data_IF_743458141096
#
_entry.id   IF_743458141096
#
_cell.length_a   1.000
_cell.length_b   1.000
_cell.length_c   1.000
_cell.angle_alpha   90.00
_cell.angle_beta   90.00
_cell.angle_gamma   90.00
#
_symmetry.space_group_name_H-M   'P 1'
#
loop_
_entity.id
_entity.type
_entity.pdbx_description
1 polymer ?
#
# COMPACT_ATOMS: atom_id res chain seq x y z
N UNK A 1 52.03 -12.44 2.82
CA UNK A 1 51.09 -10.94 3.22
C UNK A 1 50.21 -11.32 2.18
N UNK A 2 48.65 -11.34 2.57
CA UNK A 2 47.34 -11.73 2.10
C UNK A 2 46.16 -10.17 2.26
N UNK A 3 46.33 -10.10 0.75
CA UNK A 3 45.55 -8.79 0.34
C UNK A 3 43.78 -8.85 0.83
N UNK A 4 43.66 -7.98 1.54
CA UNK A 4 42.24 -7.39 1.94
C UNK A 4 41.50 -6.68 0.99
N UNK A 5 40.43 -7.20 -0.03
CA UNK A 5 39.72 -6.17 -1.13
C UNK A 5 38.35 -5.32 -0.23
N UNK A 6 38.54 -4.39 0.45
CA UNK A 6 37.74 -3.17 0.69
C UNK A 6 36.48 -3.47 -0.29
N UNK A 7 35.36 -3.86 -0.10
CA UNK A 7 34.19 -3.51 -0.72
C UNK A 7 33.73 -2.15 -0.24
N UNK A 8 33.55 -0.95 -1.41
CA UNK A 8 33.05 0.03 -1.12
C UNK A 8 31.60 -0.19 -0.87
N UNK A 9 30.64 0.64 -0.28
CA UNK A 9 29.67 0.59 0.36
C UNK A 9 29.28 2.34 -0.29
N UNK A 10 28.69 2.25 -1.50
CA UNK A 10 27.93 3.58 -1.76
C UNK A 10 26.94 3.81 -1.01
N UNK A 11 26.40 4.41 -0.15
CA UNK A 11 25.22 5.75 0.34
C UNK A 11 24.79 6.50 -0.68
N UNK A 12 23.62 6.45 -1.43
CA UNK A 12 22.56 7.28 -1.92
C UNK A 12 21.58 7.84 -1.36
N UNK A 13 21.62 8.95 -1.00
CA UNK A 13 20.42 9.34 -0.05
C UNK A 13 19.47 9.41 -1.63
N UNK A 14 17.89 9.16 -1.14
CA UNK A 14 17.03 9.58 -1.84
C UNK A 14 16.21 9.75 -0.80
N UNK A 15 16.15 11.38 -0.66
CA UNK A 15 14.67 11.87 0.11
C UNK A 15 13.24 11.72 -0.71
N UNK A 16 12.94 10.61 -0.44
CA UNK A 16 11.63 10.48 -0.31
C UNK A 16 10.68 11.97 0.16
N UNK A 17 10.17 13.19 -0.73
CA UNK A 17 8.97 13.34 -0.41
C UNK A 17 7.89 13.37 -0.63
N UNK A 18 6.50 12.55 0.45
CA UNK A 18 5.54 12.38 0.59
C UNK A 18 5.08 13.05 1.59
N UNK A 19 4.52 14.28 1.06
CA UNK A 19 4.01 15.34 1.77
C UNK A 19 2.46 15.08 1.33
N UNK A 20 1.77 14.52 2.72
CA UNK A 20 0.36 14.58 2.23
C UNK A 20 -0.36 16.01 3.31
N UNK A 21 -1.40 16.46 1.96
CA UNK A 21 -2.02 17.46 2.42
C UNK A 21 -3.25 16.79 3.62
N UNK A 22 -3.19 17.88 4.13
CA UNK A 22 -4.26 18.07 5.24
C UNK A 22 -6.01 18.24 4.64
N UNK A 23 -6.89 17.81 5.29
CA UNK A 23 -8.54 18.03 4.75
C UNK A 23 -8.12 19.35 5.66
N UNK A 24 -8.64 20.67 4.44
CA UNK A 24 -9.10 21.80 5.55
C UNK A 24 -10.60 21.77 6.56
N UNK A 25 -10.45 22.31 8.01
CA UNK A 25 -10.92 22.62 8.97
C UNK A 25 -12.59 23.31 7.96
N UNK A 26 -13.76 22.35 8.09
CA UNK A 26 -14.69 23.24 8.15
C UNK A 26 -15.01 24.06 8.82
N UNK A 27 -15.31 25.42 8.45
CA UNK A 27 -15.66 26.58 8.85
C UNK A 27 -17.32 26.80 8.79
N UNK A 28 -18.13 26.35 9.57
CA UNK A 28 -19.59 27.13 9.68
C UNK A 28 -19.53 28.55 9.33
N UNK A 29 -20.28 28.95 8.16
CA UNK A 29 -21.67 30.00 7.68
C UNK A 29 -21.68 30.23 5.98
N UNK A 30 -22.76 30.79 5.69
CA UNK A 30 -23.20 30.51 4.56
C UNK A 30 -22.80 31.67 3.77
N UNK A 31 -22.87 31.76 2.45
CA UNK A 31 -23.83 32.70 1.22
C UNK A 31 -22.95 32.33 -0.70
N UNK A 32 -24.17 32.33 -1.30
CA UNK A 32 -24.34 32.89 -2.94
C UNK A 32 -23.24 31.89 -3.79
N UNK A 33 -24.16 30.78 -3.99
CA UNK A 33 -23.69 31.06 -5.50
C UNK A 33 -23.49 31.99 -6.41
N UNK A 34 -22.81 32.28 -7.60
CA UNK A 34 -23.34 33.24 -8.96
C UNK A 34 -22.32 32.59 -9.82
N UNK A 35 -23.17 32.19 -11.17
CA UNK A 35 -22.56 32.53 -12.17
C UNK A 35 -22.74 31.65 -13.35
N UNK A 36 -23.51 31.82 -14.52
CA UNK A 36 -24.30 31.25 -15.53
C UNK A 36 -23.50 31.60 -16.75
N UNK A 37 -22.65 30.97 -17.39
CA UNK A 37 -22.31 31.22 -18.95
C UNK A 37 -23.44 30.68 -19.62
N UNK A 38 -23.77 31.02 -20.48
CA UNK A 38 -24.57 30.63 -21.94
C UNK A 38 -23.77 31.16 -22.96
N UNK A 39 -23.69 30.65 -24.24
CA UNK A 39 -24.02 30.75 -25.23
C UNK A 39 -22.15 30.65 -26.44
N UNK A 40 -21.87 30.11 -27.11
CA UNK A 40 -22.74 30.13 -28.63
C UNK A 40 -21.82 29.19 -29.71
N UNK A 41 -23.04 28.39 -30.55
CA UNK A 41 -22.78 27.58 -31.24
C UNK A 41 -22.60 28.18 -32.68
N UNK A 42 -21.72 27.42 -33.30
CA UNK A 42 -21.76 28.13 -34.78
C UNK A 42 -22.33 27.00 -36.05
N UNK A 43 -22.96 26.84 -36.39
CA UNK A 43 -24.03 26.99 -37.70
C UNK A 43 -22.93 27.35 -39.17
N UNK A 44 -21.95 26.07 -39.88
CA UNK A 44 -21.84 26.31 -40.96
C UNK A 44 -21.11 24.60 -42.02
N UNK A 45 -22.54 24.16 -42.53
CA UNK A 45 -22.21 22.57 -43.47
C UNK A 45 -22.00 23.50 -44.34
N UNK A 46 -21.41 23.08 -45.48
CA UNK A 46 -22.18 22.34 -46.91
C UNK A 46 -22.45 20.80 -47.15
N UNK A 47 -22.92 20.22 -48.58
CA UNK A 47 -23.26 19.04 -48.64
C UNK A 47 -23.19 18.38 -49.09
N UNK A 48 -23.27 16.82 -49.29
CA UNK A 48 -23.71 15.45 -49.95
C UNK A 48 -23.01 14.91 -50.91
N UNK A 49 -22.91 13.94 -51.46
CA UNK A 49 -23.47 12.80 -51.17
C UNK A 49 -22.75 11.41 -51.55
N UNK A 50 -22.89 9.98 -52.00
CA UNK A 50 -23.72 8.95 -51.69
C UNK A 50 -23.42 7.68 -51.45
N UNK A 51 -24.27 6.82 -50.99
CA UNK A 51 -23.90 5.28 -50.84
C UNK A 51 -23.29 4.52 -51.68
N UNK A 52 -22.20 3.79 -51.20
CA UNK A 52 -21.67 3.01 -52.19
C UNK A 52 -22.29 1.49 -51.49
N UNK A 53 -23.78 0.63 -51.68
CA UNK A 53 -24.55 -0.97 -51.21
C UNK A 53 -23.33 -1.76 -52.18
N UNK A 54 -22.44 -2.46 -51.24
CA UNK A 54 -22.16 -3.80 -52.18
C UNK A 54 -21.99 -5.05 -50.54
N UNK A 55 -22.61 -6.04 -51.08
CA UNK A 55 -23.16 -7.60 -50.25
C UNK A 55 -21.94 -8.49 -50.42
N UNK A 56 -21.92 -9.26 -49.23
CA UNK A 56 -21.32 -10.41 -48.93
C UNK A 56 -20.36 -11.30 -49.56
N UNK A 57 -19.80 -12.11 -49.29
CA UNK A 57 -19.23 -13.00 -48.23
C UNK A 57 -18.44 -13.29 -47.79
N UNK A 58 -17.45 -14.02 -46.66
CA UNK A 58 -17.20 -15.53 -46.04
C UNK A 58 -16.09 -15.38 -46.60
N UNK A 59 -14.82 -15.03 -46.08
CA UNK A 59 -14.00 -16.56 -45.43
C UNK A 59 -13.20 -15.88 -44.28
N UNK A 60 -12.57 -16.84 -43.09
CA UNK A 60 -10.86 -16.62 -42.71
C UNK A 60 -11.48 -15.33 -40.86
N UNK A 61 -12.39 -16.14 -40.36
CA UNK A 61 -11.68 -15.55 -38.84
C UNK A 61 -10.33 -16.10 -38.73
N UNK A 62 -9.24 -15.06 -38.66
CA UNK A 62 -8.48 -14.69 -37.80
C UNK A 62 -8.51 -14.24 -36.84
N UNK A 63 -8.47 -15.19 -35.70
CA UNK A 63 -8.19 -14.81 -34.23
C UNK A 63 -7.53 -13.76 -33.54
N UNK A 64 -8.09 -12.75 -32.66
CA UNK A 64 -7.76 -11.48 -31.77
C UNK A 64 -6.85 -12.52 -31.11
N UNK A 65 -5.80 -11.34 -30.81
CA UNK A 65 -4.87 -11.35 -29.98
C UNK A 65 -5.33 -12.54 -28.60
N UNK A 66 -5.43 -13.71 -28.32
CA UNK A 66 -5.71 -14.46 -26.96
C UNK A 66 -5.27 -13.43 -25.64
N UNK A 67 -6.63 -13.05 -25.15
CA UNK A 67 -6.64 -12.44 -24.01
C UNK A 67 -6.32 -13.48 -23.03
N UNK A 68 -4.91 -13.58 -22.63
CA UNK A 68 -4.49 -14.35 -21.48
C UNK A 68 -5.33 -14.62 -20.07
N UNK A 69 -6.09 -15.06 -19.95
CA UNK A 69 -6.97 -15.91 -18.79
C UNK A 69 -6.28 -16.08 -17.85
N UNK A 70 -5.62 -15.58 -16.99
CA UNK A 70 -5.04 -16.11 -16.04
C UNK A 70 -5.74 -17.22 -15.02
N UNK A 71 -5.57 -18.17 -15.22
CA UNK A 71 -6.21 -19.02 -14.42
C UNK A 71 -6.23 -18.60 -12.87
N UNK A 72 -7.55 -18.75 -12.49
CA UNK A 72 -7.77 -18.56 -11.24
C UNK A 72 -6.36 -19.33 -9.95
N UNK A 73 -5.93 -20.19 -10.48
CA UNK A 73 -4.83 -20.91 -9.82
C UNK A 73 -3.79 -20.13 -8.76
N UNK A 74 -3.53 -18.97 -9.23
CA UNK A 74 -2.57 -17.96 -8.36
C UNK A 74 -2.88 -17.24 -7.28
N UNK A 75 -4.51 -17.32 -7.04
CA UNK A 75 -5.06 -16.72 -6.24
C UNK A 75 -5.37 -17.50 -5.34
N UNK A 76 -5.42 -18.94 -5.78
CA UNK A 76 -5.59 -19.52 -4.13
C UNK A 76 -4.24 -19.83 -3.74
N UNK A 77 -3.16 -20.12 -4.82
CA UNK A 77 -1.57 -19.97 -4.12
C UNK A 77 -1.12 -18.73 -3.00
N UNK A 78 -1.52 -17.93 -3.04
CA UNK A 78 -1.06 -16.64 -2.41
C UNK A 78 -1.69 -16.93 -0.83
N UNK A 79 -3.06 -17.43 -0.78
CA UNK A 79 -3.89 -17.26 0.57
C UNK A 79 -3.58 -18.30 1.12
N UNK A 80 -3.17 -19.43 0.37
CA UNK A 80 -2.23 -21.40 0.92
C UNK A 80 -1.17 -21.19 1.45
N UNK A 81 -0.30 -19.91 1.29
CA UNK A 81 0.68 -19.98 2.03
C UNK A 81 0.82 -19.24 3.16
N UNK A 82 -0.35 -18.24 3.53
CA UNK A 82 -0.49 -17.72 4.20
C UNK A 82 -1.07 -17.89 5.67
N UNK A 83 -1.19 -19.01 6.69
CA UNK A 83 -2.55 -18.64 7.58
C UNK A 83 -2.83 -17.37 8.32
N UNK A 84 -4.35 -17.57 8.63
CA UNK A 84 -5.16 -16.69 9.25
C UNK A 84 -4.55 -16.31 10.51
N UNK A 85 -4.06 -15.03 10.64
CA UNK A 85 -3.41 -14.62 12.12
C UNK A 85 -4.71 -14.66 13.38
N UNK A 86 -4.22 -15.26 14.31
CA UNK A 86 -5.09 -14.61 16.08
C UNK A 86 -4.30 -14.23 16.38
N UNK A 87 -2.88 -13.92 16.84
CA UNK A 87 -2.71 -12.60 17.52
C UNK A 87 -1.64 -11.56 16.88
N UNK A 88 -1.46 -10.87 17.22
CA UNK A 88 -0.70 -9.59 16.65
C UNK A 88 0.73 -10.33 16.34
N UNK A 89 1.54 -11.06 16.84
CA UNK A 89 2.59 -11.42 16.60
C UNK A 89 2.57 -12.28 14.98
N UNK A 90 1.59 -13.19 15.04
CA UNK A 90 0.87 -13.71 13.71
C UNK A 90 1.07 -12.77 12.52
N UNK A 91 0.08 -11.84 12.91
CA UNK A 91 0.00 -11.20 11.79
C UNK A 91 0.91 -10.13 11.56
N UNK A 92 1.87 -9.95 12.22
CA UNK A 92 3.23 -8.76 11.86
C UNK A 92 4.35 -10.00 11.23
N UNK A 93 4.35 -11.40 11.24
CA UNK A 93 4.85 -12.35 10.72
C UNK A 93 4.04 -12.54 9.02
N UNK A 94 2.52 -12.55 9.05
CA UNK A 94 2.34 -12.18 7.85
C UNK A 94 2.98 -11.39 7.21
N UNK A 95 3.32 -9.93 7.71
CA UNK A 95 3.56 -9.18 7.17
C UNK A 95 5.36 -9.17 6.41
N UNK A 96 6.02 -10.10 7.35
CA UNK A 96 7.15 -10.73 6.99
C UNK A 96 7.07 -11.63 5.71
N UNK A 97 6.21 -12.35 6.04
CA UNK A 97 5.75 -13.37 4.00
C UNK A 97 5.25 -12.56 2.94
N UNK A 98 5.36 -11.54 3.38
CA UNK A 98 4.62 -10.44 2.23
C UNK A 98 5.87 -9.70 1.89
N UNK A 99 6.70 -9.14 2.63
CA UNK A 99 7.48 -8.87 2.19
C UNK A 99 8.84 -9.83 1.19
N UNK A 100 8.99 -11.09 2.28
CA UNK A 100 9.85 -11.68 1.42
C UNK A 100 9.67 -12.53 -0.04
N UNK A 101 8.33 -12.52 0.48
CA UNK A 101 7.55 -13.17 -0.97
C UNK A 101 7.44 -12.40 -2.24
N UNK A 102 7.48 -10.88 -1.60
CA UNK A 102 7.23 -9.66 -2.90
C UNK A 102 6.17 -10.05 -3.21
N UNK A 103 4.72 -10.08 -2.72
CA UNK A 103 3.43 -10.65 -2.62
C UNK A 103 2.52 -8.85 -3.27
N UNK A 104 2.92 -7.99 -2.41
CA UNK A 104 1.97 -6.84 -3.07
C UNK A 104 2.66 -6.50 -4.51
N UNK A 105 3.45 -7.27 -5.07
CA UNK A 105 3.19 -7.41 -6.71
C UNK A 105 2.56 -8.19 -7.63
N UNK A 106 2.27 -8.92 -7.13
CA UNK A 106 0.49 -9.88 -7.34
C UNK A 106 -1.02 -9.15 -7.27
N UNK A 107 -1.45 -9.53 -8.31
CA UNK A 107 -2.53 -9.41 -8.25
C UNK A 107 -3.39 -10.23 -8.00
N UNK A 108 -2.76 -11.40 -7.44
CA UNK A 108 -3.89 -12.41 -6.46
C UNK A 108 -3.95 -11.57 -4.77
N UNK A 109 -2.95 -10.91 -4.80
CA UNK A 109 -2.63 -10.31 -3.21
C UNK A 109 -3.73 -9.02 -3.24
N UNK A 110 -4.61 -8.73 -3.92
CA UNK A 110 -5.05 -7.63 -3.90
C UNK A 110 -6.82 -8.09 -4.11
N UNK A 111 -7.15 -9.43 -4.35
CA UNK A 111 -8.60 -9.73 -4.00
C UNK A 111 -9.03 -9.80 -2.29
N UNK A 112 -10.57 -9.47 -2.55
CA UNK A 112 -10.94 -9.61 -1.40
C UNK A 112 -10.85 -10.79 -0.52
N UNK A 113 -10.83 -11.54 -1.10
CA UNK A 113 -11.03 -13.24 0.03
C UNK A 113 -9.98 -13.10 0.39
N UNK A 114 -8.22 -13.05 -0.55
CA UNK A 114 -7.14 -13.36 -0.15
C UNK A 114 -6.88 -12.66 0.93
N UNK A 115 -7.36 -10.93 1.26
CA UNK A 115 -6.96 -9.72 2.00
C UNK A 115 -7.59 -10.32 3.04
N UNK A 116 -8.81 -10.94 3.34
CA UNK A 116 -9.94 -11.34 4.32
C UNK A 116 -8.96 -12.19 4.53
N UNK A 117 -8.49 -13.40 4.08
CA UNK A 117 -7.89 -14.75 4.75
C UNK A 117 -6.27 -14.18 5.58
N UNK A 118 -5.61 -13.65 3.97
CA UNK A 118 -4.09 -13.45 5.04
C UNK A 118 -3.99 -12.17 6.31
N UNK A 119 -5.06 -11.43 6.19
CA UNK A 119 -5.17 -10.60 7.19
C UNK A 119 -6.06 -11.19 8.64
N UNK A 120 -6.91 -11.92 8.73
CA UNK A 120 -8.27 -12.80 9.20
C UNK A 120 -9.33 -11.27 8.73
N UNK A 121 -9.59 -10.42 8.08
CA UNK A 121 -10.59 -9.47 8.25
C UNK A 121 -12.00 -10.11 8.12
N UNK A 122 -13.10 -9.00 8.82
CA UNK A 122 -14.41 -9.22 8.41
C UNK A 122 -14.77 -8.57 6.98
N UNK A 123 -13.88 -7.14 7.19
CA UNK A 123 -14.41 -6.41 5.93
C UNK A 123 -13.03 -5.79 5.50
N UNK A 124 -12.94 -5.34 3.82
CA UNK A 124 -12.18 -4.71 3.50
C UNK A 124 -12.06 -4.07 2.28
N UNK A 125 -12.11 -2.91 1.87
CA UNK A 125 -12.31 -2.11 0.67
C UNK A 125 -11.10 -1.78 -0.57
N UNK A 126 -11.50 -2.33 -1.33
CA UNK A 126 -10.42 -2.48 -2.32
C UNK A 126 -11.45 -1.63 -3.69
N UNK A 127 -9.91 -0.61 -4.00
CA UNK A 127 -10.51 0.27 -5.17
C UNK A 127 -9.32 -0.06 -6.45
N UNK A 128 -10.38 -0.51 -7.85
CA UNK A 128 -9.26 -0.72 -8.37
C UNK A 128 -9.78 0.21 -9.69
N UNK A 129 -8.55 0.82 -10.16
CA UNK A 129 -8.82 1.91 -11.09
C UNK A 129 -8.22 2.36 -12.08
N UNK A 130 -8.33 2.02 -13.50
CA UNK A 130 -7.59 2.46 -14.75
C UNK A 130 -7.89 3.08 -15.52
N UNK A 131 -6.43 4.40 -15.42
CA UNK A 131 -7.00 5.51 -15.93
C UNK A 131 -5.63 6.18 -16.56
N UNK A 132 -5.86 6.41 -17.79
CA UNK A 132 -4.84 6.80 -18.94
C UNK A 132 -3.72 5.53 -19.17
N UNK A 133 -3.70 4.45 -19.05
CA UNK A 133 -2.78 3.69 -19.16
C UNK A 133 -1.78 3.15 -17.99
N UNK A 134 -2.25 3.92 -17.25
CA UNK A 134 -1.74 2.89 -15.31
C UNK A 134 -3.20 2.53 -14.90
N UNK A 135 -2.88 1.87 -13.95
CA UNK A 135 -3.51 0.59 -13.20
C UNK A 135 -3.39 1.04 -12.00
N UNK A 136 -4.03 1.37 -11.19
CA UNK A 136 -4.17 1.66 -9.43
C UNK A 136 -4.66 0.84 -8.50
N UNK A 137 -4.00 -0.26 -7.71
CA UNK A 137 -5.23 -0.73 -6.77
C UNK A 137 -4.83 0.31 -5.47
N UNK A 138 -5.99 0.24 -4.78
CA UNK A 138 -6.00 0.86 -3.20
C UNK A 138 -6.37 -0.75 -2.15
N UNK A 139 -6.23 -0.35 -1.50
CA UNK A 139 -6.80 -1.23 -0.13
C UNK A 139 -6.93 -0.39 1.08
N UNK A 140 -8.10 -0.28 2.00
CA UNK A 140 -7.72 -0.26 3.04
C UNK A 140 -8.82 -0.58 4.15
N UNK A 141 -8.73 -1.65 5.80
CA UNK A 141 -9.26 -1.98 6.64
C UNK A 141 -8.96 -1.91 7.94
N UNK A 142 -9.00 -2.17 8.78
CA UNK A 142 -9.33 -2.66 10.39
C UNK A 142 -9.12 -3.59 10.81
N UNK A 143 -8.00 -4.18 11.41
CA UNK A 143 -7.79 -5.70 11.91
C UNK A 143 -8.82 -5.87 12.87
N UNK A 144 -9.74 -6.89 13.13
CA UNK A 144 -10.45 -7.31 14.27
C UNK A 144 -10.05 -7.47 15.55
N UNK A 145 -10.69 -7.34 16.69
CA UNK A 145 -10.84 -7.06 17.80
C UNK A 145 -10.24 -8.19 18.09
N UNK A 146 -10.68 -9.39 17.55
CA UNK A 146 -10.24 -10.81 18.21
C UNK A 146 -8.55 -11.07 17.68
N UNK A 147 -8.09 -10.67 16.93
CA UNK A 147 -6.71 -10.60 16.52
C UNK A 147 -6.05 -9.42 17.36
N UNK A 148 -6.30 -7.96 16.97
CA UNK A 148 -5.66 -6.82 17.63
C UNK A 148 -6.70 -6.41 19.03
N UNK A 149 -6.44 -6.02 19.89
CA UNK A 149 -7.55 -5.64 20.83
C UNK A 149 -7.92 -4.41 20.56
N UNK A 150 -9.41 -4.01 20.80
CA UNK A 150 -9.70 -2.30 20.42
C UNK A 150 -9.24 -1.59 21.08
N UNK A 151 -8.85 -0.39 21.13
CA UNK A 151 -8.85 1.03 21.92
C UNK A 151 -9.53 1.41 22.52
N UNK A 152 -9.79 1.83 23.79
CA UNK A 152 -10.91 2.24 24.21
C UNK A 152 -10.15 4.14 23.61
N UNK A 153 -11.63 4.72 23.35
CA UNK A 153 -12.01 6.38 22.70
C UNK A 153 -12.71 6.83 23.56
N UNK A 154 -13.07 8.14 23.30
CA UNK A 154 -14.14 9.02 23.93
C UNK A 154 -15.65 8.34 23.61
N UNK A 155 -16.29 8.29 24.36
CA UNK A 155 -17.88 8.17 24.52
C UNK A 155 -18.03 9.26 23.13
N UNK A 156 -17.91 10.23 23.01
CA UNK A 156 -18.23 10.87 21.81
C UNK A 156 -17.95 10.18 20.58
N UNK A 157 -17.04 9.36 20.49
CA UNK A 157 -16.22 8.76 19.00
C UNK A 157 -16.56 7.61 19.28
N UNK A 158 -17.88 6.95 19.97
CA UNK A 158 -18.47 5.73 20.04
C UNK A 158 -17.63 4.92 21.14
N UNK A 159 -17.24 5.02 22.15
CA UNK A 159 -16.79 4.46 23.10
C UNK A 159 -15.16 3.51 22.73
N UNK A 160 -14.98 2.63 21.68
CA UNK A 160 -14.02 2.06 20.99
C UNK A 160 -13.79 2.22 19.73
N UNK A 161 -12.36 2.20 19.23
CA UNK A 161 -11.85 2.08 18.03
C UNK A 161 -11.32 0.70 17.47
N UNK A 162 -10.68 1.07 16.59
CA UNK A 162 -9.62 -0.35 15.84
C UNK A 162 -8.49 0.12 16.20
N UNK A 163 -7.74 -1.55 16.91
CA UNK A 163 -6.60 -0.98 17.73
C UNK A 163 -5.87 -1.08 16.61
N UNK A 164 -5.90 -1.62 15.23
CA UNK A 164 -4.79 -1.19 14.13
C UNK A 164 -5.91 -1.67 12.71
N UNK A 165 -5.10 -0.84 11.83
CA UNK A 165 -5.17 -0.68 10.60
C UNK A 165 -4.58 -0.86 9.47
N UNK A 166 -5.08 -1.11 8.41
CA UNK A 166 -3.76 -1.05 7.28
C UNK A 166 -4.12 0.08 6.01
N UNK A 167 -3.59 0.46 5.06
CA UNK A 167 -4.24 1.21 3.43
C UNK A 167 -2.83 0.78 3.30
N UNK A 168 -3.01 0.61 1.58
CA UNK A 168 -1.72 0.05 1.25
C UNK A 168 -2.43 0.13 -0.30
N UNK A 169 -1.64 -0.51 -1.57
CA UNK A 169 -2.16 -0.09 -2.64
C UNK A 169 -1.08 -0.56 -3.96
N UNK A 170 -0.78 -0.83 -5.11
CA UNK A 170 0.22 -0.72 -6.54
C UNK A 170 -0.73 -0.43 -7.10
N UNK A 171 0.56 -0.02 -8.17
CA UNK A 171 0.29 1.16 -9.18
C UNK A 171 1.27 0.44 -10.54
N UNK A 172 0.61 -0.02 -11.06
CA UNK A 172 1.55 -0.49 -12.59
C UNK A 172 0.94 1.17 -13.47
N UNK A 173 2.47 1.06 -14.16
CA UNK A 173 2.38 2.86 -14.51
C UNK A 173 2.99 2.30 -16.04
N UNK A 174 2.44 3.20 -16.90
CA UNK A 174 2.50 3.38 -18.48
C UNK A 174 3.75 2.69 -18.62
N UNK A 175 5.13 3.02 -18.15
CA UNK A 175 6.04 2.43 -18.33
C UNK A 175 6.82 1.37 -18.09
N UNK A 176 5.47 0.50 -17.48
CA UNK A 176 6.02 -1.21 -16.90
C UNK A 176 6.54 -0.78 -15.82
N UNK A 177 7.03 -0.01 -14.70
CA UNK A 177 7.35 0.14 -13.88
C UNK A 177 6.21 -0.16 -12.69
N UNK A 178 6.07 -0.89 -11.11
CA UNK A 178 5.28 -1.59 -10.32
C UNK A 178 5.60 -0.91 -9.53
N UNK A 179 4.93 -0.18 -8.53
CA UNK A 179 5.16 0.29 -7.07
C UNK A 179 4.06 -0.17 -6.36
N UNK A 180 4.34 -0.76 -5.28
CA UNK A 180 3.27 -1.06 -4.43
C UNK A 180 3.72 -0.82 -3.11
N UNK A 181 2.76 -0.67 -1.90
CA UNK A 181 2.94 -0.61 -0.63
C UNK A 181 1.51 -0.89 0.12
N UNK A 182 2.10 -0.95 1.69
CA UNK A 182 1.50 -1.89 2.72
C UNK A 182 1.72 -0.35 4.15
N UNK A 183 1.07 0.23 4.80
CA UNK A 183 1.10 0.97 5.79
C UNK A 183 0.59 0.34 6.83
N UNK A 184 0.84 -0.32 7.61
CA UNK A 184 0.21 -1.14 8.99
C UNK A 184 0.51 -0.23 10.32
N UNK A 185 -0.44 0.19 10.98
CA UNK A 185 -0.55 1.13 12.19
C UNK A 185 -1.01 0.23 13.47
N UNK A 186 -0.62 0.11 14.31
CA UNK A 186 -0.88 -0.82 15.51
C UNK A 186 -0.63 0.05 16.76
N UNK A 187 -1.81 0.18 17.74
CA UNK A 187 -1.80 0.60 18.98
C UNK A 187 -1.01 0.11 20.27
N UNK A 188 -1.49 -1.21 20.72
CA UNK A 188 -0.98 -1.89 21.23
C UNK A 188 -0.17 -3.70 20.46
N UNK A 189 1.06 -3.38 19.81
CA UNK A 189 1.67 -4.70 19.64
C UNK A 189 1.91 -5.80 20.58
N UNK A 190 2.46 -5.42 22.22
CA UNK A 190 2.99 -6.27 22.54
C UNK A 190 4.83 -6.86 21.94
N UNK A 191 5.06 -6.44 20.90
CA UNK A 191 6.24 -6.77 20.15
C UNK A 191 7.23 -5.75 20.26
N UNK A 192 8.40 -5.92 20.97
CA UNK A 192 9.35 -4.62 20.77
C UNK A 192 10.37 -5.01 20.11
N UNK A 193 11.37 -4.48 19.98
CA UNK A 193 12.73 -4.13 19.09
C UNK A 193 13.16 -5.40 18.85
N UNK A 194 13.17 -6.28 19.75
CA UNK A 194 13.70 -7.33 19.30
C UNK A 194 13.25 -8.64 18.70
N UNK A 195 11.90 -8.60 19.69
CA UNK A 195 11.08 -9.54 19.19
C UNK A 195 10.66 -9.13 17.59
N UNK A 196 10.40 -7.59 16.70
CA UNK A 196 10.92 -7.46 15.89
C UNK A 196 12.15 -7.59 14.80
N UNK A 197 12.77 -7.25 15.28
CA UNK A 197 14.56 -8.07 14.75
C UNK A 197 14.13 -9.44 14.31
N UNK A 198 13.87 -10.39 15.33
CA UNK A 198 13.63 -11.38 15.35
C UNK A 198 12.68 -12.25 14.02
N UNK A 199 11.43 -11.48 13.95
CA UNK A 199 10.62 -11.94 12.88
C UNK A 199 10.92 -11.49 11.66
N UNK A 200 11.52 -10.26 11.63
CA UNK A 200 11.98 -9.92 10.40
C UNK A 200 13.55 -10.78 9.51
N UNK A 201 14.21 -11.22 10.43
CA UNK A 201 15.11 -11.18 10.50
C UNK A 201 16.37 -10.65 9.35
N UNK A 202 16.27 -9.40 9.57
CA UNK A 202 16.90 -8.58 9.07
C UNK A 202 18.11 -7.53 9.83
N UNK A 203 19.07 -7.03 9.25
CA UNK A 203 19.25 -6.26 9.87
C UNK A 203 18.99 -4.85 10.18
N UNK A 204 18.26 -3.67 10.51
CA UNK A 204 18.05 -3.04 10.49
C UNK A 204 18.29 -1.79 11.04
N UNK A 205 18.62 -0.58 10.21
CA UNK A 205 19.52 0.39 10.09
C UNK A 205 18.72 1.58 11.21
N UNK A 206 18.92 2.56 12.01
CA UNK A 206 18.03 3.49 12.60
C UNK A 206 17.85 4.78 11.88
N UNK A 207 16.86 5.23 11.26
CA UNK A 207 16.64 6.48 10.55
C UNK A 207 16.38 7.57 12.11
N UNK A 208 17.13 8.77 11.46
CA UNK A 208 17.40 9.89 12.83
C UNK A 208 16.35 10.60 13.01
N UNK A 209 15.94 10.95 14.21
CA UNK A 209 14.50 11.96 14.26
C UNK A 209 14.85 12.78 13.23
N UNK A 210 13.38 12.91 13.04
CA UNK A 210 12.72 14.32 12.30
C UNK A 210 12.65 15.06 12.85
N UNK A 211 12.51 15.88 12.77
CA UNK A 211 11.59 17.63 13.19
C UNK A 211 10.51 17.32 13.37
N UNK A 212 9.24 16.71 13.83
CA UNK A 212 7.79 17.30 13.65
C UNK A 212 7.35 17.74 13.96
N UNK A 213 6.65 18.91 12.72
CA UNK A 213 5.77 19.78 12.51
C UNK A 213 4.78 20.34 13.60
N UNK A 214 4.76 18.94 14.23
CA UNK A 214 3.37 18.87 15.62
C UNK A 214 3.68 18.94 16.59
N UNK A 215 5.38 19.25 16.85
CA UNK A 215 5.89 19.30 18.09
C UNK A 215 6.71 17.74 18.41
N UNK A 216 7.47 17.12 19.30
CA UNK A 216 8.07 16.08 19.64
C UNK A 216 7.46 14.95 20.30
N UNK A 217 7.26 14.14 19.39
CA UNK A 217 6.35 12.87 20.88
C UNK A 217 7.33 13.26 22.43
N UNK A 218 6.56 12.47 23.23
CA UNK A 218 7.18 12.31 24.80
C UNK A 218 8.49 11.88 24.56
N UNK A 219 9.08 12.09 25.65
CA UNK A 219 10.13 11.12 25.94
C UNK A 219 10.14 10.35 25.85
N UNK A 220 11.43 9.44 25.33
CA UNK A 220 11.16 8.18 25.02
C UNK A 220 11.15 7.05 26.73
N UNK A 221 10.13 5.75 27.07
CA UNK A 221 10.28 5.84 28.42
C UNK A 221 10.87 4.29 28.48
N UNK A 222 11.36 3.67 27.14
CA UNK A 222 12.37 2.39 27.34
C UNK A 222 13.06 2.58 26.34
N UNK A 223 14.40 1.42 26.00
CA UNK A 223 15.32 1.55 24.89
C UNK A 223 14.31 1.33 23.35
N UNK A 224 14.91 1.85 22.63
CA UNK A 224 14.18 1.96 21.46
C UNK A 224 12.78 2.78 21.19
N UNK A 225 12.70 3.48 22.33
CA UNK A 225 11.14 4.02 22.35
C UNK A 225 11.22 5.07 21.33
N UNK A 226 10.31 5.68 20.80
CA UNK A 226 10.03 6.44 19.64
C UNK A 226 10.98 7.01 18.36
N UNK A 227 11.57 5.01 18.30
CA UNK A 227 12.70 5.10 17.25
C UNK A 227 12.39 4.89 15.63
N UNK A 228 12.72 4.66 15.18
CA UNK A 228 12.34 4.23 13.83
C UNK A 228 13.31 3.64 13.11
N UNK A 229 13.18 2.36 12.38
CA UNK A 229 14.30 1.94 11.65
C UNK A 229 13.63 1.17 10.47
N UNK A 230 14.48 1.07 9.40
CA UNK A 230 14.44 0.62 8.16
C UNK A 230 15.10 -0.27 7.72
N UNK A 231 14.92 -1.71 6.62
CA UNK A 231 16.11 -2.07 5.81
C UNK A 231 15.52 -2.07 4.54
N UNK A 232 16.59 -2.20 3.58
CA UNK A 232 16.53 -2.11 2.19
C UNK A 232 16.94 -3.39 1.22
N UNK A 233 16.82 -3.74 0.29
CA UNK A 233 17.36 -4.70 -0.46
C UNK A 233 17.05 -3.92 -1.94
N UNK A 234 18.48 -4.28 -2.55
CA UNK A 234 18.24 -3.91 -4.20
C UNK A 234 18.67 -5.33 -4.60
N UNK A 235 17.59 -6.20 -5.41
CA UNK A 235 18.23 -7.03 -6.64
C UNK A 235 17.51 -7.29 -8.15
N UNK A 236 18.52 -6.84 -8.50
CA UNK A 236 18.36 -6.35 -9.92
C UNK A 236 17.71 -5.23 -9.96
N UNK A 237 16.36 -5.25 -10.92
CA UNK A 237 15.49 -4.50 -10.91
C UNK A 237 14.74 -3.77 -9.76
N UNK A 238 14.32 -4.74 -9.17
CA UNK A 238 13.80 -4.52 -7.53
C UNK A 238 14.20 -3.97 -6.60
N UNK A 239 13.60 -3.15 -5.76
CA UNK A 239 13.47 -2.72 -4.72
C UNK A 239 12.69 -2.94 -3.61
N UNK A 240 13.14 -3.20 -2.52
CA UNK A 240 12.39 -3.74 -1.64
C UNK A 240 13.09 -2.95 0.20
N UNK A 241 11.91 -2.26 0.38
CA UNK A 241 11.85 -1.34 2.19
C UNK A 241 11.12 -1.93 2.94
N UNK A 242 11.41 -2.30 3.79
CA UNK A 242 10.54 -2.33 5.11
C UNK A 242 11.10 -1.17 6.22
N UNK A 243 10.04 -0.63 6.87
CA UNK A 243 10.63 0.46 7.93
C UNK A 243 9.50 0.28 9.00
N UNK A 244 10.17 0.23 10.26
CA UNK A 244 9.37 -0.50 11.52
C UNK A 244 9.63 0.69 12.23
N UNK A 245 8.35 1.32 12.98
CA UNK A 245 8.07 2.21 14.40
C UNK A 245 7.79 1.90 15.38
N UNK A 246 8.50 2.24 16.58
CA UNK A 246 8.10 2.40 17.79
C UNK A 246 7.54 3.24 18.55
N UNK A 247 6.83 3.06 19.34
CA UNK A 247 5.66 4.16 20.28
C UNK A 247 6.79 4.19 21.10
N UNK A 248 6.54 5.62 22.44
CA UNK A 248 7.41 5.66 23.45
C UNK A 248 7.62 4.95 24.56
N UNK A 249 6.59 3.93 24.39
CA UNK A 249 6.75 2.49 25.58
C UNK A 249 7.74 1.10 24.89
N UNK A 250 8.53 1.73 23.61
CA UNK A 250 9.27 0.67 22.50
C UNK A 250 8.45 -0.56 22.24
N UNK A 251 7.39 -0.26 21.88
CA UNK A 251 6.69 -1.33 21.44
C UNK A 251 5.81 -0.76 20.02
N UNK A 252 6.08 -1.60 18.78
CA UNK A 252 6.00 -1.59 17.66
C UNK A 252 4.63 -0.75 17.02
N UNK A 253 4.43 0.27 16.65
CA UNK A 253 3.26 0.94 16.73
C UNK A 253 3.42 1.17 14.52
N UNK A 254 4.01 0.88 14.29
CA UNK A 254 4.13 0.98 12.54
C UNK A 254 4.66 -0.32 11.33
N UNK A 255 4.43 -0.95 10.66
CA UNK A 255 5.22 -1.23 9.72
C UNK A 255 4.80 -0.67 8.14
N UNK A 256 5.62 -0.46 7.71
CA UNK A 256 5.66 0.01 6.38
C UNK A 256 6.26 -0.95 5.29
N UNK A 257 6.03 -1.50 4.66
CA UNK A 257 6.59 -2.37 2.99
C UNK A 257 6.15 -1.31 2.19
N UNK A 258 7.62 -1.12 1.36
CA UNK A 258 7.56 -0.57 -0.16
C UNK A 258 8.41 -1.53 -1.33
N UNK A 259 7.60 -1.77 -2.36
CA UNK A 259 8.50 -2.75 -3.17
C UNK A 259 8.32 -1.83 -4.52
N UNK A 260 9.46 -1.28 -5.14
CA UNK A 260 9.41 -0.71 -6.63
C UNK A 260 10.15 -2.34 -7.26
N UNK A 261 9.58 -2.32 -8.64
CA UNK A 261 9.97 -3.01 -9.62
C UNK A 261 10.08 -2.92 -11.21
N UNK A 262 11.09 -2.61 -11.88
CA UNK A 262 11.33 -2.01 -12.51
C UNK A 262 11.60 -3.05 -14.32
#
# INVERSE_FOLDING_TARGET
>A
MKAITATAVATATVASNISYAQPAPASDMPAALPGSLRYTQPEDAPQMAPALTSYLNAAQQASLPKNQSVSPQGGKEVAQMISKPKTPIEFVQNLKVIFDGDLLLQDAFYTEDNLKDIFNLDEVSVFDDVDGGERRIAIMASVPGSVIPRRKVSEEFGGEAPGAQFVGGRTIHQSGLVTAAINFGIHKSGLDFDAAERIFAVKFVRVPPQPSPHGSSGPATVSHGNETWWYQQVCGSMERKITVGFNSDGELYRVLIELNDK
#
